data_IF_151883742946
#
_entry.id   IF_151883742946
#
_cell.length_a   1.000
_cell.length_b   1.000
_cell.length_c   1.000
_cell.angle_alpha   90.00
_cell.angle_beta   90.00
_cell.angle_gamma   90.00
#
_symmetry.space_group_name_H-M   'P 1'
#
loop_
_entity.id
_entity.type
_entity.pdbx_description
1 polymer ?
#
# COMPACT_ATOMS: atom_id res chain seq x y z
N UNK A 1 53.06 -49.04 26.02
CA UNK A 1 51.57 -48.57 26.65
C UNK A 1 50.19 -48.77 26.63
N UNK A 2 50.05 -49.26 28.05
CA UNK A 2 48.90 -49.96 28.31
C UNK A 2 48.01 -48.89 28.15
N UNK A 3 46.22 -49.32 27.18
CA UNK A 3 45.37 -49.20 27.76
C UNK A 3 44.44 -49.72 27.23
N UNK A 4 44.74 -51.03 27.70
CA UNK A 4 42.75 -51.85 28.05
C UNK A 4 41.79 -52.27 26.57
N UNK A 5 42.18 -53.70 25.92
CA UNK A 5 40.92 -54.44 25.22
C UNK A 5 39.88 -54.78 26.48
N UNK A 6 38.71 -54.54 26.42
CA UNK A 6 37.59 -55.85 26.75
C UNK A 6 36.54 -55.32 27.19
N UNK A 7 35.01 -55.44 26.94
CA UNK A 7 34.27 -56.80 26.79
C UNK A 7 33.47 -56.74 25.57
N UNK A 8 32.70 -57.10 24.18
CA UNK A 8 32.04 -58.44 23.93
C UNK A 8 30.59 -58.26 23.80
N UNK A 9 30.61 -58.51 22.66
CA UNK A 9 29.24 -59.40 21.83
C UNK A 9 28.15 -58.83 21.90
N UNK A 10 27.85 -58.83 20.65
CA UNK A 10 26.92 -58.40 19.75
C UNK A 10 25.42 -58.41 20.38
N UNK A 11 24.49 -57.49 20.31
CA UNK A 11 23.15 -57.48 20.11
C UNK A 11 22.94 -56.63 18.96
N UNK A 12 21.87 -57.26 18.24
CA UNK A 12 20.96 -56.52 16.97
C UNK A 12 20.56 -54.71 17.20
N UNK A 13 21.20 -54.10 16.23
CA UNK A 13 19.92 -52.95 15.59
C UNK A 13 18.65 -53.81 16.00
N UNK A 14 17.99 -52.76 16.98
CA UNK A 14 16.55 -52.86 17.13
C UNK A 14 16.21 -52.00 16.06
N UNK A 15 15.56 -51.85 15.11
CA UNK A 15 15.14 -50.78 14.11
C UNK A 15 13.70 -50.53 15.18
N UNK A 16 13.96 -49.76 15.92
CA UNK A 16 12.55 -48.75 16.36
C UNK A 16 11.30 -49.08 15.15
N UNK A 17 10.63 -49.72 15.83
CA UNK A 17 8.79 -50.04 15.16
C UNK A 17 8.52 -48.46 15.17
N UNK A 18 8.09 -47.78 13.88
CA UNK A 18 7.62 -46.44 13.35
C UNK A 18 6.08 -47.08 14.08
N UNK A 19 6.11 -45.51 14.95
CA UNK A 19 4.82 -45.37 15.46
C UNK A 19 3.90 -44.26 14.49
N UNK A 20 2.93 -45.15 13.97
CA UNK A 20 2.54 -44.08 13.38
C UNK A 20 1.41 -43.18 14.07
N UNK A 21 1.54 -41.98 14.23
CA UNK A 21 1.26 -40.71 14.93
C UNK A 21 2.29 -39.92 15.13
N UNK A 22 2.56 -38.54 14.75
CA UNK A 22 2.66 -37.59 14.92
C UNK A 22 3.57 -36.75 13.66
N UNK A 23 3.39 -36.99 12.34
CA UNK A 23 4.04 -36.48 11.13
C UNK A 23 3.36 -34.88 11.20
N UNK A 24 2.31 -34.74 11.58
CA UNK A 24 1.61 -33.54 11.67
C UNK A 24 2.08 -32.44 12.47
N UNK A 25 2.83 -32.69 13.28
CA UNK A 25 3.39 -31.50 14.53
C UNK A 25 4.58 -31.20 13.90
N UNK A 26 5.35 -32.34 13.27
CA UNK A 26 6.77 -32.10 13.18
C UNK A 26 6.55 -31.13 11.97
N UNK A 27 6.15 -30.89 11.02
CA UNK A 27 5.98 -30.02 9.74
C UNK A 27 5.00 -28.84 10.24
N UNK A 28 4.36 -28.83 11.03
CA UNK A 28 3.66 -27.61 11.69
C UNK A 28 5.26 -26.46 12.23
N UNK A 29 5.67 -27.14 13.22
CA UNK A 29 6.74 -26.78 14.24
C UNK A 29 7.89 -26.10 12.60
N UNK A 30 8.09 -26.85 11.57
CA UNK A 30 8.71 -26.19 10.68
C UNK A 30 8.18 -25.36 10.12
N UNK A 31 7.22 -25.39 9.87
CA UNK A 31 6.72 -24.08 9.12
C UNK A 31 6.66 -22.69 9.91
N UNK A 32 6.16 -22.96 11.24
CA UNK A 32 6.37 -22.02 12.22
C UNK A 32 7.65 -21.44 12.43
N UNK A 33 8.79 -21.95 12.26
CA UNK A 33 9.75 -21.71 12.13
C UNK A 33 10.55 -20.80 11.29
N UNK A 34 9.81 -21.46 10.13
CA UNK A 34 10.02 -20.97 8.44
C UNK A 34 9.48 -19.18 8.61
N UNK A 35 7.88 -19.52 8.67
CA UNK A 35 7.26 -18.25 9.30
C UNK A 35 8.10 -17.31 10.06
N UNK A 36 8.59 -17.66 11.45
CA UNK A 36 9.64 -16.47 12.36
C UNK A 36 10.60 -16.16 12.17
N UNK A 37 11.36 -16.53 10.95
CA UNK A 37 12.42 -15.78 10.41
C UNK A 37 11.86 -14.56 9.38
N UNK A 38 10.85 -14.43 8.84
CA UNK A 38 10.42 -13.54 7.89
C UNK A 38 9.76 -12.41 8.74
N UNK A 39 9.21 -12.33 9.64
CA UNK A 39 8.92 -11.62 10.29
C UNK A 39 9.60 -11.60 12.13
N UNK A 40 10.43 -10.61 12.52
CA UNK A 40 10.81 -10.31 13.87
C UNK A 40 9.67 -10.06 14.92
N UNK A 41 8.01 -10.20 14.43
CA UNK A 41 7.15 -10.55 15.04
C UNK A 41 5.98 -10.55 14.04
N UNK A 42 5.38 -11.88 14.26
CA UNK A 42 4.12 -12.19 13.61
C UNK A 42 2.74 -11.51 13.70
N UNK A 43 2.59 -10.56 12.30
CA UNK A 43 1.77 -9.30 12.81
C UNK A 43 0.46 -10.08 12.89
N UNK A 44 -0.59 -9.52 13.69
CA UNK A 44 -1.86 -9.50 14.30
C UNK A 44 -2.79 -9.45 12.42
N UNK A 45 -3.43 -10.50 12.68
CA UNK A 45 -4.59 -10.36 11.56
C UNK A 45 -5.50 -9.40 10.87
N UNK A 46 -5.52 -8.24 12.22
CA UNK A 46 -5.69 -6.98 12.21
C UNK A 46 -4.71 -5.99 11.72
N UNK A 47 -3.98 -6.17 11.94
CA UNK A 47 -2.56 -5.41 11.12
C UNK A 47 -2.22 -5.31 9.55
N UNK A 48 -2.75 -6.93 9.31
CA UNK A 48 -2.46 -6.99 8.11
C UNK A 48 -3.67 -6.80 7.24
N UNK A 49 -5.14 -6.87 7.77
CA UNK A 49 -6.14 -6.32 7.41
C UNK A 49 -5.69 -5.05 6.94
N UNK A 50 -5.47 -3.76 7.98
CA UNK A 50 -5.18 -2.49 8.08
C UNK A 50 -4.39 -2.38 6.75
N UNK A 51 -2.62 -3.27 7.34
CA UNK A 51 -2.10 -3.29 5.86
C UNK A 51 -2.50 -2.88 4.55
N UNK A 52 -3.58 -4.06 4.36
CA UNK A 52 -4.27 -4.28 3.18
C UNK A 52 -5.16 -2.94 2.48
N UNK A 53 -6.25 -2.79 3.60
CA UNK A 53 -6.99 -1.37 2.92
C UNK A 53 -5.73 -0.45 2.56
N UNK A 54 -4.76 0.10 3.46
CA UNK A 54 -3.90 1.07 3.31
C UNK A 54 -3.69 0.94 1.49
N UNK A 55 -2.92 -0.08 1.04
CA UNK A 55 -2.33 -0.68 -0.44
C UNK A 55 -3.51 -0.88 -0.78
N UNK A 56 -4.57 -0.97 -0.87
CA UNK A 56 -6.06 -0.89 -1.58
C UNK A 56 -5.90 0.71 -2.00
N UNK A 57 -6.33 1.69 -1.08
CA UNK A 57 -6.29 2.74 -1.21
C UNK A 57 -5.26 3.88 -1.95
N UNK A 58 -3.80 3.14 -1.75
CA UNK A 58 -2.94 3.79 -2.85
C UNK A 58 -2.93 3.40 -3.58
N UNK A 59 -3.15 2.06 -4.22
CA UNK A 59 -3.51 1.50 -6.01
C UNK A 59 -4.70 2.34 -6.49
N UNK A 60 -5.50 2.35 -5.86
CA UNK A 60 -6.98 3.41 -6.35
C UNK A 60 -6.17 4.79 -6.70
N UNK A 61 -5.80 5.56 -5.17
CA UNK A 61 -5.15 6.93 -5.77
C UNK A 61 -3.82 6.81 -7.05
N UNK A 62 -2.94 5.82 -7.27
CA UNK A 62 -2.07 5.61 -8.31
C UNK A 62 -2.71 5.29 -9.64
N UNK A 63 -3.66 3.91 -9.66
CA UNK A 63 -4.63 4.41 -10.89
C UNK A 63 -5.01 5.37 -11.40
N UNK A 64 -5.48 6.43 -10.36
CA UNK A 64 -6.05 7.66 -11.15
C UNK A 64 -5.45 8.55 -11.75
N UNK A 65 -4.19 8.79 -10.85
CA UNK A 65 -3.09 9.59 -11.17
C UNK A 65 -2.85 9.51 -12.94
N UNK A 66 -2.45 7.52 -12.68
CA UNK A 66 -1.86 7.31 -14.35
C UNK A 66 -2.90 7.31 -15.24
N UNK A 67 -4.17 7.12 -14.98
CA UNK A 67 -5.57 7.60 -16.00
C UNK A 67 -5.03 9.34 -16.14
N UNK A 68 -5.25 10.04 -15.61
CA UNK A 68 -5.38 11.37 -15.70
C UNK A 68 -3.91 12.27 -16.43
N UNK A 69 -2.91 11.49 -16.61
CA UNK A 69 -1.01 11.76 -17.12
C UNK A 69 -1.72 11.21 -18.39
N UNK A 70 -2.27 9.68 -18.63
CA UNK A 70 -2.60 9.46 -20.06
C UNK A 70 -3.23 9.97 -20.91
N UNK A 71 -4.51 10.90 -20.18
CA UNK A 71 -5.71 10.94 -21.33
C UNK A 71 -5.33 12.56 -21.72
N UNK A 72 -4.33 13.00 -20.63
CA UNK A 72 -4.07 14.60 -20.97
C UNK A 72 -2.59 14.80 -21.54
N UNK A 73 -2.44 13.15 -22.19
CA UNK A 73 -0.61 13.86 -22.80
C UNK A 73 -0.64 14.13 -24.00
N UNK A 74 -1.79 14.24 -24.84
CA UNK A 74 -1.54 15.19 -26.01
C UNK A 74 -2.56 16.90 -26.23
N UNK A 75 -2.67 16.95 -24.39
CA UNK A 75 -3.45 18.05 -24.45
C UNK A 75 -2.90 18.79 -23.93
N UNK A 76 -2.37 20.32 -23.52
CA UNK A 76 -2.06 21.40 -22.92
C UNK A 76 -3.08 22.21 -22.17
N UNK A 77 -3.16 22.02 -21.16
CA UNK A 77 -4.35 22.62 -20.37
C UNK A 77 -4.26 24.24 -19.42
N UNK A 78 -2.78 24.42 -19.92
CA UNK A 78 -2.33 25.48 -19.47
C UNK A 78 -2.91 27.32 -20.07
N UNK A 79 -2.74 27.22 -21.12
CA UNK A 79 -3.77 28.37 -22.07
C UNK A 79 -4.74 28.70 -21.80
N UNK A 80 -5.67 27.63 -21.78
CA UNK A 80 -7.18 27.56 -21.60
C UNK A 80 -7.25 28.12 -20.42
N UNK A 81 -6.95 27.49 -19.33
CA UNK A 81 -7.28 27.91 -17.93
C UNK A 81 -6.77 29.20 -17.80
N UNK A 82 -5.56 29.65 -18.01
CA UNK A 82 -5.67 30.75 -17.67
C UNK A 82 -5.89 31.97 -18.52
N UNK A 83 -6.45 31.89 -19.60
CA UNK A 83 -6.71 33.00 -21.12
C UNK A 83 -8.12 33.23 -21.25
N UNK A 84 -8.62 31.86 -21.19
CA UNK A 84 -10.12 31.63 -21.75
C UNK A 84 -11.10 31.08 -21.12
N UNK A 85 -10.77 30.51 -19.59
CA UNK A 85 -11.59 30.18 -18.78
C UNK A 85 -11.64 31.38 -17.66
N UNK A 86 -13.49 31.59 -17.70
CA UNK A 86 -13.49 32.26 -16.22
C UNK A 86 -13.28 31.67 -14.70
N UNK A 87 -12.65 32.47 -14.19
CA UNK A 87 -11.86 31.66 -13.24
C UNK A 87 -13.39 31.68 -11.89
N UNK A 88 -14.12 32.78 -11.91
CA UNK A 88 -15.25 32.34 -11.29
C UNK A 88 -15.78 31.23 -11.24
N UNK A 89 -16.38 30.70 -12.97
CA UNK A 89 -16.44 29.49 -13.33
C UNK A 89 -15.62 28.38 -11.82
N UNK A 90 -14.31 27.78 -11.98
CA UNK A 90 -14.10 27.28 -11.18
C UNK A 90 -13.83 27.37 -10.14
N UNK A 91 -13.88 28.92 -9.30
CA UNK A 91 -13.96 29.16 -7.61
C UNK A 91 -15.76 28.90 -7.30
N UNK A 92 -16.41 29.10 -7.86
CA UNK A 92 -17.46 29.04 -7.39
C UNK A 92 -18.23 27.09 -7.13
N UNK A 93 -17.56 26.51 -8.41
CA UNK A 93 -17.56 25.19 -8.46
C UNK A 93 -16.56 24.41 -7.27
N UNK A 94 -15.14 24.55 -6.94
CA UNK A 94 -14.58 24.83 -5.82
C UNK A 94 -15.14 24.51 -5.04
N UNK A 95 -16.02 26.47 -4.76
CA UNK A 95 -16.67 26.22 -3.01
C UNK A 95 -17.69 25.43 -2.47
N UNK A 96 -18.24 25.10 -3.71
CA UNK A 96 -19.69 23.91 -3.70
C UNK A 96 -19.29 22.86 -3.39
N UNK A 97 -18.46 22.17 -4.09
CA UNK A 97 -17.38 20.73 -3.60
C UNK A 97 -16.73 20.74 -2.54
N UNK A 98 -16.89 21.95 -1.44
CA UNK A 98 -15.27 21.74 -1.16
C UNK A 98 -14.24 21.46 -1.42
N UNK A 99 -13.49 21.44 -2.54
CA UNK A 99 -12.76 21.43 -2.74
C UNK A 99 -11.63 22.55 -2.77
N UNK A 100 -10.09 22.45 -2.27
CA UNK A 100 -9.55 23.15 -1.74
C UNK A 100 -9.06 24.00 -3.43
N UNK A 101 -9.05 25.50 -3.92
CA UNK A 101 -8.64 26.01 -4.98
C UNK A 101 -7.08 25.83 -5.03
N UNK A 102 -6.55 26.05 -3.93
CA UNK A 102 -5.07 25.76 -4.40
C UNK A 102 -4.69 24.46 -4.67
N UNK A 103 -5.76 23.06 -5.29
CA UNK A 103 -5.60 22.07 -5.79
C UNK A 103 -5.48 22.26 -7.38
N UNK A 104 -6.73 23.17 -7.66
CA UNK A 104 -6.96 23.61 -8.75
C UNK A 104 -5.91 24.57 -9.59
N UNK A 105 -6.01 25.88 -8.90
CA UNK A 105 -5.14 27.03 -8.98
C UNK A 105 -3.24 27.10 -8.44
N UNK A 106 -2.98 27.08 -9.10
CA UNK A 106 -1.80 27.30 -8.54
C UNK A 106 -1.65 28.25 -7.77
N UNK A 107 -0.13 28.89 -6.84
CA UNK A 107 0.21 30.26 -6.28
C UNK A 107 -0.35 31.35 -7.09
N UNK A 108 0.62 31.00 -8.29
CA UNK A 108 0.95 32.39 -9.26
C UNK A 108 -0.75 32.38 -9.97
N UNK A 109 -1.46 31.17 -10.04
CA UNK A 109 -2.65 31.41 -10.70
C UNK A 109 -3.91 32.31 -9.54
N UNK A 110 -3.42 32.15 -8.27
CA UNK A 110 -4.54 32.64 -7.58
C UNK A 110 -4.28 34.07 -7.34
N UNK A 111 -2.71 34.36 -7.19
CA UNK A 111 -2.31 36.05 -7.19
C UNK A 111 -3.24 37.08 -8.53
N UNK A 112 -3.03 36.21 -9.74
CA UNK A 112 -3.40 36.64 -10.91
C UNK A 112 -4.99 36.66 -10.95
N UNK A 113 -6.21 35.60 -10.03
CA UNK A 113 -7.20 35.71 -10.17
C UNK A 113 -8.19 36.16 -8.89
N UNK A 114 -7.02 37.26 -8.30
CA UNK A 114 -7.62 37.53 -6.61
C UNK A 114 -9.29 37.95 -6.80
N UNK A 115 -9.53 38.72 -8.13
CA UNK A 115 -11.17 39.31 -7.89
C UNK A 115 -12.05 38.08 -8.22
N UNK A 116 -11.81 37.37 -8.57
CA UNK A 116 -12.46 35.78 -8.49
C UNK A 116 -12.80 35.35 -7.27
N UNK A 117 -11.97 35.46 -6.34
CA UNK A 117 -11.96 34.70 -5.08
C UNK A 117 -13.17 34.59 -3.89
N UNK A 118 -13.44 35.84 -4.39
CA UNK A 118 -14.77 36.25 -3.74
C UNK A 118 -16.21 36.04 -4.49
N UNK A 119 -16.29 35.38 -5.32
CA UNK A 119 -17.45 35.11 -5.83
C UNK A 119 -17.97 34.13 -5.12
N UNK A 120 -19.72 33.99 -5.07
CA UNK A 120 -20.50 33.19 -4.68
C UNK A 120 -20.54 31.66 -5.18
N UNK A 121 -20.93 30.91 -4.64
CA UNK A 121 -21.23 29.23 -4.64
C UNK A 121 -22.06 28.79 -6.11
N UNK A 122 -22.90 29.63 -6.06
CA UNK A 122 -24.25 29.69 -7.15
C UNK A 122 -23.94 30.52 -8.14
N UNK A 123 -22.92 30.81 -8.53
CA UNK A 123 -22.38 31.88 -9.36
C UNK A 123 -22.74 31.49 -10.67
N UNK A 124 -23.03 31.56 -11.70
CA UNK A 124 -22.98 31.65 -12.97
C UNK A 124 -23.18 32.64 -14.22
N UNK A 125 -21.94 32.15 -15.21
CA UNK A 125 -21.46 32.67 -16.06
C UNK A 125 -22.77 32.96 -16.87
#
# INVERSE_FOLDING_TARGET
MQTLISKGKSSSIKLKKEKPASDNKDEDALAKKAQAHLFQRTPSADQVAKKIENWKKKIKALSLRLQDKTDNKEVALGTSKLNYMDPRITVAWCKRNEVPISAVFSKTLREKFVWAMDVDPHWKF
#
